data_IF_946122178466
#
_entry.id   IF_946122178466
#
_cell.length_a   1.000
_cell.length_b   1.000
_cell.length_c   1.000
_cell.angle_alpha   90.00
_cell.angle_beta   90.00
_cell.angle_gamma   90.00
#
_symmetry.space_group_name_H-M   'P 1'
#
loop_
_entity.id
_entity.type
_entity.pdbx_description
1 polymer ?
#
# COMPACT_ATOMS: atom_id res chain seq x y z
N UNK A 1 14.78 9.54 -9.35
CA UNK A 1 14.18 8.41 -9.39
C UNK A 1 13.25 8.44 -8.17
N UNK A 2 11.80 8.16 -8.01
CA UNK A 2 11.08 7.69 -6.92
C UNK A 2 11.68 6.48 -6.74
N UNK A 3 11.67 6.12 -5.17
CA UNK A 3 12.15 4.71 -4.54
C UNK A 3 10.75 3.88 -4.61
N UNK A 4 10.65 2.50 -5.12
CA UNK A 4 9.12 1.83 -4.61
C UNK A 4 9.64 1.49 -3.79
N UNK A 5 9.48 1.76 -2.57
CA UNK A 5 9.83 0.83 -1.00
C UNK A 5 8.59 -0.49 -1.29
N UNK A 6 8.77 -1.25 -0.21
CA UNK A 6 8.06 -2.45 0.35
C UNK A 6 7.27 -2.49 1.48
N UNK A 7 5.58 -2.01 1.64
CA UNK A 7 4.70 -1.73 2.64
C UNK A 7 3.88 -2.83 2.69
N UNK A 8 3.69 -3.08 4.16
CA UNK A 8 2.48 -4.91 4.59
C UNK A 8 1.22 -4.24 4.70
N UNK A 9 0.44 -4.73 3.48
CA UNK A 9 -1.23 -4.57 3.73
C UNK A 9 -1.96 -4.96 4.99
N UNK A 10 -2.17 -4.32 6.08
CA UNK A 10 -3.06 -4.61 7.15
C UNK A 10 -3.96 -5.24 6.77
N UNK A 11 -5.14 -5.41 6.11
CA UNK A 11 -5.76 -6.17 6.10
C UNK A 11 -5.51 -7.44 5.65
N UNK A 12 -4.51 -7.93 4.77
CA UNK A 12 -4.22 -9.08 4.34
C UNK A 12 -2.84 -9.61 4.75
N UNK A 13 -2.23 -9.04 5.30
CA UNK A 13 -1.02 -9.36 5.98
C UNK A 13 0.16 -9.45 4.65
N UNK A 14 -0.21 -9.14 3.51
CA UNK A 14 0.64 -9.22 2.17
C UNK A 14 1.40 -7.81 2.02
N UNK A 15 2.61 -8.19 1.58
CA UNK A 15 3.57 -7.41 1.29
C UNK A 15 3.37 -6.48 -0.30
N UNK A 16 3.72 -5.51 -0.16
CA UNK A 16 3.49 -4.53 -2.11
C UNK A 16 4.15 -3.46 -2.10
N UNK A 17 4.80 -3.33 -3.32
CA UNK A 17 5.37 -2.20 -3.53
C UNK A 17 4.76 -0.69 -3.93
N UNK A 18 4.96 -0.11 -3.65
CA UNK A 18 4.11 1.44 -3.70
C UNK A 18 5.84 2.53 -4.19
N UNK A 19 5.58 3.67 -5.00
CA UNK A 19 6.37 4.58 -4.62
C UNK A 19 5.98 5.84 -3.19
N UNK A 20 6.68 6.26 -2.88
CA UNK A 20 6.68 6.96 -1.62
C UNK A 20 5.13 8.13 -1.87
N UNK A 21 5.11 8.98 -2.88
CA UNK A 21 4.12 9.69 -3.22
C UNK A 21 3.21 9.13 -4.24
N UNK A 22 2.72 7.66 -4.09
CA UNK A 22 1.47 7.12 -4.27
C UNK A 22 0.54 7.00 -3.32
N UNK A 23 -0.88 7.37 -3.38
CA UNK A 23 -1.79 6.65 -2.56
C UNK A 23 -1.50 5.84 -1.82
N UNK A 24 -1.07 4.49 -2.26
CA UNK A 24 -1.12 3.16 -1.57
C UNK A 24 0.22 3.10 -0.22
N UNK A 25 1.02 4.23 -0.80
CA UNK A 25 2.20 4.38 0.41
C UNK A 25 1.33 5.05 1.20
N UNK A 26 0.78 6.58 1.29
CA UNK A 26 -0.18 7.15 1.99
C UNK A 26 -0.85 6.54 2.81
N UNK A 27 -1.58 5.49 2.43
CA UNK A 27 -3.02 5.04 3.16
C UNK A 27 -2.09 3.16 3.62
N UNK A 28 -0.95 2.71 3.23
CA UNK A 28 -0.96 1.40 4.00
C UNK A 28 -1.30 0.12 3.21
N UNK A 29 -2.42 0.99 2.22
CA UNK A 29 -3.46 -0.32 1.69
C UNK A 29 -2.96 -0.61 0.47
N UNK A 30 -2.44 -1.66 -0.11
CA UNK A 30 -2.24 -2.60 -1.34
C UNK A 30 -2.95 -2.04 -2.58
N UNK A 31 -4.82 -2.04 -1.98
CA UNK A 31 -5.71 -1.26 -3.10
C UNK A 31 -6.89 -0.82 -2.10
N UNK A 32 -7.65 0.05 -3.07
CA UNK A 32 -8.69 0.44 -2.30
C UNK A 32 -9.95 -0.17 -1.80
N UNK A 33 -9.75 -1.51 -2.31
CA UNK A 33 -10.62 -2.49 -1.53
C UNK A 33 -9.96 -3.00 -0.40
N UNK A 34 -8.87 -3.17 0.17
CA UNK A 34 -8.34 -3.08 1.35
C UNK A 34 -8.21 -1.99 2.34
N UNK A 35 -8.71 -0.82 2.11
CA UNK A 35 -8.84 0.24 2.55
C UNK A 35 -10.16 0.57 2.91
N UNK A 36 -11.59 0.09 1.92
CA UNK A 36 -12.70 0.49 2.12
C UNK A 36 -13.30 -1.04 2.48
N UNK A 37 -12.57 -2.26 3.12
CA UNK A 37 -12.51 -3.33 3.55
C UNK A 37 -13.59 -3.05 4.66
N UNK A 38 -14.81 -3.68 4.46
CA UNK A 38 -15.84 -4.11 5.29
C UNK A 38 -15.60 -5.54 5.74
#
# INVERSE_FOLDING_TARGET
>A
MSAFETYECPTRGSEFKACEDANAAETGYCSPACQTGR
#
